data_IF_338170941781
#
_entry.id   IF_338170941781
#
_cell.length_a   1.000
_cell.length_b   1.000
_cell.length_c   1.000
_cell.angle_alpha   90.00
_cell.angle_beta   90.00
_cell.angle_gamma   90.00
#
_symmetry.space_group_name_H-M   'P 1'
#
loop_
_entity.id
_entity.type
_entity.pdbx_description
1 polymer ?
#
# COMPACT_ATOMS: atom_id res chain seq x y z
N UNK A 1 4.79 2.53 -9.00
CA UNK A 1 4.06 2.58 -7.65
C UNK A 1 2.49 1.68 -8.13
N UNK A 2 2.01 1.71 -7.40
CA UNK A 2 0.83 0.51 -6.80
C UNK A 2 -0.09 1.20 -6.08
N UNK A 3 -1.27 1.64 -6.71
CA UNK A 3 -2.39 2.31 -5.97
C UNK A 3 -2.40 1.24 -5.17
N UNK A 4 -3.31 1.55 -4.01
CA UNK A 4 -3.64 0.44 -2.84
C UNK A 4 -4.63 -0.54 -3.31
N UNK A 5 -4.59 -1.60 -2.97
CA UNK A 5 -5.04 -2.91 -3.47
C UNK A 5 -6.62 -3.23 -2.90
N UNK A 6 -6.44 -2.58 -1.65
CA UNK A 6 -7.84 -3.25 -1.16
C UNK A 6 -8.61 -1.96 -0.42
N UNK A 7 -9.55 -2.84 -0.04
CA UNK A 7 -10.88 -1.91 0.67
C UNK A 7 -10.19 -0.12 1.04
N UNK A 8 -10.60 0.89 0.47
CA UNK A 8 -10.13 2.01 1.05
C UNK A 8 -10.59 2.18 2.20
N UNK A 9 -9.40 2.37 3.16
CA UNK A 9 -9.79 2.95 4.61
C UNK A 9 -9.40 4.01 5.04
N UNK A 10 -8.90 4.66 4.07
CA UNK A 10 -8.16 5.90 4.87
C UNK A 10 -7.91 6.84 3.13
N UNK A 11 -7.93 6.40 2.22
CA UNK A 11 -7.90 7.22 0.58
C UNK A 11 -9.14 7.81 0.40
N UNK A 12 -8.80 8.94 0.00
CA UNK A 12 -10.19 10.24 -0.45
C UNK A 12 -10.39 10.18 -1.85
N UNK A 13 -12.32 9.55 -1.85
CA UNK A 13 -12.61 10.09 -3.01
C UNK A 13 -12.27 11.24 -3.69
N UNK A 14 -12.03 10.82 -5.64
CA UNK A 14 -11.96 12.15 -6.12
C UNK A 14 -13.43 13.07 -5.79
N UNK A 15 -12.35 14.75 -6.17
CA UNK A 15 -12.40 15.97 -5.93
C UNK A 15 -13.51 15.64 -4.78
N UNK A 16 -13.58 15.35 -3.65
CA UNK A 16 -13.90 15.46 -1.92
C UNK A 16 -12.39 16.52 -1.53
N UNK A 17 -12.76 16.96 -0.45
CA UNK A 17 -11.88 17.42 0.32
C UNK A 17 -10.98 16.84 0.86
N UNK A 18 -9.99 17.15 1.42
CA UNK A 18 -9.04 16.56 2.44
C UNK A 18 -9.70 16.43 3.34
N UNK A 19 -9.38 15.44 4.27
CA UNK A 19 -10.24 15.26 6.07
C UNK A 19 -8.97 16.06 6.46
N UNK A 20 -9.26 16.17 8.12
CA UNK A 20 -8.46 16.33 9.09
C UNK A 20 -6.53 15.52 8.99
N UNK A 21 -6.89 14.31 8.47
CA UNK A 21 -5.88 13.92 8.36
C UNK A 21 -4.96 13.93 6.88
N UNK A 22 -5.35 14.09 6.16
CA UNK A 22 -4.75 14.32 4.92
C UNK A 22 -4.47 15.80 4.42
N UNK A 23 -5.28 16.68 5.05
CA UNK A 23 -4.95 18.23 4.95
C UNK A 23 -3.84 19.21 5.09
N UNK A 24 -3.46 18.17 6.29
CA UNK A 24 -2.14 19.07 6.74
C UNK A 24 -0.83 18.21 6.21
N UNK A 25 -0.94 17.19 5.86
CA UNK A 25 0.20 16.69 4.78
C UNK A 25 -0.14 17.43 2.87
N UNK A 26 -1.20 17.79 2.96
CA UNK A 26 -1.03 18.09 1.25
C UNK A 26 -0.65 19.47 1.70
N UNK A 27 -1.05 20.48 2.48
CA UNK A 27 -0.35 21.75 2.71
C UNK A 27 0.80 22.12 3.01
N UNK A 28 1.91 20.61 3.70
CA UNK A 28 2.74 20.85 3.86
C UNK A 28 3.46 20.32 2.19
N UNK A 29 2.77 19.82 1.62
CA UNK A 29 3.49 19.34 0.05
C UNK A 29 3.11 20.41 -1.24
N UNK A 30 2.12 21.17 -0.73
CA UNK A 30 1.64 22.44 -1.72
C UNK A 30 0.71 21.18 -2.65
N UNK A 31 0.06 20.51 -2.36
CA UNK A 31 -0.83 20.16 -3.14
C UNK A 31 -2.34 20.35 -3.12
N UNK A 32 -2.66 20.73 -4.28
CA UNK A 32 -4.49 21.18 -4.39
C UNK A 32 -5.21 20.13 -4.85
N UNK A 33 -5.96 19.54 -3.65
CA UNK A 33 -6.88 18.48 -3.75
C UNK A 33 -7.83 18.74 -5.26
N UNK A 34 -7.79 19.63 -5.57
CA UNK A 34 -8.71 19.92 -6.72
C UNK A 34 -8.05 19.47 -7.94
N UNK A 35 -6.70 19.51 -8.15
CA UNK A 35 -6.52 19.38 -9.02
C UNK A 35 -5.41 18.00 -9.25
N UNK A 36 -5.80 17.46 -8.48
CA UNK A 36 -5.32 16.00 -8.07
C UNK A 36 -5.92 14.87 -9.08
N UNK A 37 -4.77 13.71 -9.65
CA UNK A 37 -5.12 13.09 -10.36
C UNK A 37 -6.07 11.97 -10.05
N UNK A 38 -6.51 10.87 -10.66
CA UNK A 38 -7.47 9.94 -9.96
C UNK A 38 -6.79 8.30 -10.47
N UNK A 39 -6.59 7.82 -9.54
CA UNK A 39 -5.90 6.37 -9.00
C UNK A 39 -7.57 5.33 -9.44
N UNK A 40 -7.26 4.38 -9.73
CA UNK A 40 -7.67 2.70 -9.18
C UNK A 40 -7.58 1.96 -9.15
N UNK A 41 -7.81 1.59 -7.60
CA UNK A 41 -7.97 0.62 -6.67
C UNK A 41 -7.36 -0.98 -7.27
N UNK A 42 -6.74 -1.81 -7.12
CA UNK A 42 -6.70 -2.83 -7.87
C UNK A 42 -7.83 -3.50 -7.72
N UNK A 43 -8.07 -4.07 -6.68
CA UNK A 43 -8.33 -4.94 -5.79
C UNK A 43 -10.33 -4.73 -6.32
N UNK A 44 -10.80 -3.17 -6.06
CA UNK A 44 -12.11 -2.82 -5.80
C UNK A 44 -12.54 -2.16 -6.72
N UNK A 45 -11.64 -1.44 -8.02
CA UNK A 45 -11.85 -0.96 -9.07
C UNK A 45 -12.34 0.42 -8.21
N UNK A 46 -12.03 0.79 -6.97
CA UNK A 46 -13.02 2.39 -6.98
C UNK A 46 -11.32 3.37 -7.36
N UNK A 47 -12.20 4.80 -7.63
CA UNK A 47 -11.30 5.51 -8.09
C UNK A 47 -11.21 6.61 -6.77
N UNK A 48 -9.41 6.75 -6.38
CA UNK A 48 -9.35 7.46 -5.36
C UNK A 48 -8.39 8.57 -5.82
N UNK A 49 -8.02 9.27 -5.14
CA UNK A 49 -7.12 10.48 -5.47
C UNK A 49 -5.76 9.63 -4.84
N UNK A 50 -4.79 10.34 -5.31
CA UNK A 50 -3.29 9.47 -5.33
C UNK A 50 -3.09 8.98 -3.49
N UNK A 51 -3.01 7.42 -3.57
CA UNK A 51 -2.88 6.68 -2.48
C UNK A 51 -2.08 5.32 -2.82
N UNK A 52 -0.95 5.39 -2.73
CA UNK A 52 0.02 4.11 -3.35
C UNK A 52 0.36 3.16 -2.00
N UNK A 53 0.45 1.89 -2.37
CA UNK A 53 0.74 0.99 -1.66
C UNK A 53 2.67 1.21 -1.38
N UNK A 54 2.55 1.13 -0.25
CA UNK A 54 4.23 1.63 -0.16
C UNK A 54 5.26 -0.02 0.32
N UNK A 55 4.71 -1.33 -0.07
CA UNK A 55 5.08 -2.36 0.12
C UNK A 55 6.29 -2.87 -1.07
N UNK A 56 5.50 -2.62 -2.30
CA UNK A 56 6.80 -2.58 -3.55
C UNK A 56 6.18 -1.23 -4.38
N UNK A 57 7.84 -0.65 -4.35
CA UNK A 57 7.43 0.60 -5.47
C UNK A 57 9.20 0.85 -5.71
N UNK A 58 9.17 1.42 -6.99
CA UNK A 58 10.64 1.84 -7.52
C UNK A 58 10.40 3.23 -7.89
N UNK A 59 11.80 4.12 -7.87
CA UNK A 59 11.92 5.12 -8.37
C UNK A 59 13.12 5.63 -8.69
N UNK A 60 13.07 6.70 -9.58
CA UNK A 60 14.47 6.84 -9.78
C UNK A 60 15.22 7.78 -8.68
N UNK A 61 16.00 7.17 -8.05
CA UNK A 61 16.80 8.06 -6.86
C UNK A 61 17.22 9.34 -7.11
N UNK A 62 17.90 9.87 -7.72
CA UNK A 62 18.31 11.28 -8.46
C UNK A 62 16.28 12.37 -8.36
N UNK A 63 15.94 11.44 -8.03
CA UNK A 63 14.32 12.39 -7.91
C UNK A 63 14.12 13.47 -6.20
N UNK A 64 15.07 12.30 -5.70
CA UNK A 64 15.27 12.89 -4.20
C UNK A 64 13.98 12.72 -3.19
N UNK A 65 13.27 11.64 -3.74
CA UNK A 65 11.67 11.31 -2.91
C UNK A 65 11.85 10.84 -1.32
N UNK A 66 13.12 9.56 -1.65
CA UNK A 66 13.12 9.39 -0.18
C UNK A 66 13.74 9.96 0.93
N UNK A 67 14.81 10.98 0.72
CA UNK A 67 14.92 12.08 1.11
C UNK A 67 14.01 13.08 1.85
N UNK A 68 12.83 12.93 1.05
CA UNK A 68 11.56 14.24 1.41
C UNK A 68 10.52 13.18 2.10
N UNK A 69 10.28 11.76 1.91
CA UNK A 69 9.51 11.17 2.68
C UNK A 69 9.93 10.78 3.65
N UNK A 70 11.27 10.90 4.25
CA UNK A 70 12.12 10.57 5.28
C UNK A 70 11.48 11.94 5.93
N UNK A 71 12.31 12.86 5.55
CA UNK A 71 12.30 14.26 6.23
C UNK A 71 10.51 14.82 6.67
N UNK A 72 9.78 14.75 5.75
CA UNK A 72 8.12 14.84 6.22
C UNK A 72 7.93 13.57 7.21
N UNK A 73 7.89 12.07 6.75
CA UNK A 73 7.52 11.66 7.61
C UNK A 73 7.80 12.00 9.37
N UNK A 74 8.99 11.98 9.03
CA UNK A 74 10.09 12.43 11.11
C UNK A 74 9.13 13.24 11.20
N UNK A 75 8.78 14.62 10.44
CA UNK A 75 8.13 16.06 10.98
C UNK A 75 6.48 15.44 11.33
N UNK A 76 5.71 14.90 10.64
CA UNK A 76 4.71 14.17 11.21
C UNK A 76 4.58 13.23 12.68
N UNK A 77 6.14 12.56 12.45
CA UNK A 77 5.59 11.54 13.72
C UNK A 77 6.10 12.41 14.71
N UNK A 78 6.71 13.70 15.26
CA UNK A 78 7.44 14.44 16.02
C UNK A 78 6.57 15.41 16.44
N UNK A 79 4.98 15.78 15.73
CA UNK A 79 3.93 16.78 15.57
C UNK A 79 2.74 16.12 17.01
N UNK A 80 3.46 16.32 17.73
CA UNK A 80 2.72 16.30 19.02
C UNK A 80 0.94 16.70 18.83
N UNK A 81 0.72 17.32 18.33
CA UNK A 81 -0.83 17.72 17.96
C UNK A 81 -1.31 17.04 17.43
N UNK A 82 -0.86 17.18 16.36
CA UNK A 82 -1.08 15.89 14.60
C UNK A 82 -0.93 14.77 15.46
N UNK A 83 0.56 13.80 15.80
CA UNK A 83 -0.21 12.32 16.49
C UNK A 83 -1.40 12.32 17.86
N UNK A 84 -1.53 12.90 18.52
CA UNK A 84 -2.81 13.01 19.94
C UNK A 84 -3.87 13.15 19.05
N UNK A 85 -4.07 13.88 18.56
CA UNK A 85 -5.39 15.21 17.98
C UNK A 85 -5.84 14.06 16.31
N UNK A 86 -4.83 13.51 15.70
CA UNK A 86 -5.11 13.72 14.23
C UNK A 86 -4.88 12.20 14.33
N UNK A 87 -3.93 11.56 14.27
CA UNK A 87 -3.17 9.91 14.72
C UNK A 87 -4.06 9.35 15.76
N UNK A 88 -5.20 9.34 15.92
CA UNK A 88 -6.07 8.46 16.79
C UNK A 88 -6.18 6.97 16.88
N UNK A 89 -6.64 6.38 15.40
CA UNK A 89 -6.87 5.22 15.26
C UNK A 89 -5.66 4.77 14.90
N UNK A 90 -5.69 3.45 14.79
CA UNK A 90 -4.55 2.45 14.34
C UNK A 90 -4.09 2.55 13.36
N UNK A 91 -5.28 2.16 12.26
CA UNK A 91 -5.09 2.61 10.58
C UNK A 91 -4.22 4.21 10.81
N UNK A 92 -4.52 4.74 11.14
CA UNK A 92 -4.40 6.28 11.17
C UNK A 92 -2.53 6.05 11.16
N UNK A 93 -1.97 5.58 12.30
CA UNK A 93 -0.76 5.42 12.82
C UNK A 93 -0.15 4.50 12.03
N UNK A 94 -0.49 3.60 11.56
CA UNK A 94 -0.19 2.53 10.58
C UNK A 94 -0.08 3.26 9.24
N UNK A 95 -0.61 3.59 8.63
CA UNK A 95 -0.91 4.08 7.21
C UNK A 95 -0.40 5.47 7.15
N UNK A 96 0.55 6.00 8.00
CA UNK A 96 0.94 7.79 7.84
C UNK A 96 2.37 7.72 7.19
N UNK A 97 2.79 6.51 7.08
CA UNK A 97 3.88 6.48 6.01
C UNK A 97 3.40 6.40 5.03
N UNK A 98 2.56 5.65 4.51
CA UNK A 98 2.19 5.65 3.12
C UNK A 98 1.35 6.54 2.65
N UNK A 99 0.81 7.33 3.08
CA UNK A 99 0.26 8.43 3.09
C UNK A 99 1.40 9.60 2.88
N UNK A 100 2.25 10.14 3.57
CA UNK A 100 3.52 10.55 3.69
C UNK A 100 4.14 10.32 2.32
N UNK A 101 4.40 9.04 1.88
CA UNK A 101 4.78 9.00 0.49
C UNK A 101 4.27 9.17 -0.72
N UNK A 102 2.56 8.51 -0.77
CA UNK A 102 1.48 9.08 -1.65
C UNK A 102 1.45 10.84 -2.09
N UNK A 103 1.68 11.36 -0.83
CA UNK A 103 2.35 13.10 -1.23
C UNK A 103 3.03 13.49 -1.57
N UNK A 104 4.37 12.92 -1.64
CA UNK A 104 6.06 13.18 -2.16
C UNK A 104 6.03 12.94 -3.45
N UNK A 105 5.04 11.69 -3.48
CA UNK A 105 5.34 11.48 -5.30
C UNK A 105 4.38 11.79 -5.88
N UNK A 106 3.26 12.34 -5.22
CA UNK A 106 2.15 13.19 -6.36
C UNK A 106 2.95 14.81 -6.29
N UNK A 107 3.44 15.51 -5.27
CA UNK A 107 3.62 16.41 -5.67
C UNK A 107 5.01 17.03 -6.43
N UNK A 108 5.73 15.51 -6.36
CA UNK A 108 7.14 15.48 -7.32
C UNK A 108 7.14 15.14 -8.56
N UNK A 109 5.92 14.26 -8.96
CA UNK A 109 6.41 12.98 -10.27
C UNK A 109 5.05 13.41 -11.12
N UNK A 110 5.47 14.02 -12.11
CA UNK A 110 3.97 14.78 -13.32
C UNK A 110 2.99 13.18 -13.42
N UNK A 111 2.00 13.42 -13.19
CA UNK A 111 0.96 12.22 -13.31
C UNK A 111 1.14 11.14 -14.57
N UNK A 112 1.37 11.65 -15.48
CA UNK A 112 2.25 10.69 -16.86
C UNK A 112 3.36 10.35 -16.72
N UNK A 113 4.36 10.45 -15.61
CA UNK A 113 5.37 9.41 -15.07
C UNK A 113 5.22 8.25 -13.98
N UNK A 114 3.88 8.40 -13.16
CA UNK A 114 3.63 7.49 -12.42
C UNK A 114 2.76 6.67 -13.07
N UNK A 115 3.64 5.54 -12.76
CA UNK A 115 3.34 4.19 -13.79
C UNK A 115 2.78 3.01 -12.94
N UNK A 116 1.79 3.17 -13.12
CA UNK A 116 1.51 1.64 -12.12
C UNK A 116 2.17 0.39 -12.24
N UNK A 117 2.63 -0.39 -11.37
CA UNK A 117 2.94 -1.72 -10.98
C UNK A 117 2.01 -2.94 -11.60
N UNK A 118 2.17 -3.80 -12.17
CA UNK A 118 1.42 -4.76 -12.18
C UNK A 118 1.27 -6.00 -10.79
N UNK A 119 0.17 -6.32 -10.92
CA UNK A 119 -0.84 -6.96 -10.17
C UNK A 119 0.70 -7.87 -9.57
N UNK A 120 0.82 -8.78 -10.25
CA UNK A 120 1.86 -9.68 -10.15
C UNK A 120 3.46 -9.21 -9.33
N UNK A 121 3.44 -7.57 -9.57
CA UNK A 121 4.72 -7.39 -8.61
C UNK A 121 4.74 -6.82 -7.44
N UNK A 122 3.23 -7.49 -7.15
CA UNK A 122 2.90 -7.45 -5.36
C UNK A 122 1.52 -7.82 -5.33
N UNK A 123 1.47 -9.15 -5.43
CA UNK A 123 0.39 -9.86 -5.47
C UNK A 123 0.02 -9.51 -3.83
N UNK A 124 -1.13 -9.43 -3.35
CA UNK A 124 -1.73 -8.91 -2.24
C UNK A 124 -1.99 -10.50 -1.50
N UNK A 125 -1.49 -11.48 -1.53
CA UNK A 125 -1.68 -13.24 -1.28
C UNK A 125 -3.10 -13.13 -0.16
N UNK A 126 -3.05 -12.25 0.71
CA UNK A 126 -3.63 -12.57 2.01
C UNK A 126 -5.56 -11.82 1.33
N UNK A 127 -5.56 -10.89 0.62
CA UNK A 127 -6.84 -10.92 -0.21
C UNK A 127 -7.16 -11.67 -1.38
N UNK A 128 -6.11 -12.48 -1.85
CA UNK A 128 -6.55 -13.49 -2.80
C UNK A 128 -8.41 -13.83 -2.81
N UNK A 129 -8.67 -14.00 -2.13
CA UNK A 129 -10.28 -14.60 -2.34
C UNK A 129 -11.00 -12.91 -2.59
N UNK A 130 -10.33 -12.02 -1.96
CA UNK A 130 -11.41 -10.96 -2.19
C UNK A 130 -11.08 -10.21 -3.77
N UNK A 131 -10.30 -10.77 -4.33
CA UNK A 131 -9.95 -10.22 -5.92
C UNK A 131 -11.21 -10.90 -6.74
N UNK A 132 -11.21 -9.80 -8.15
CA UNK A 132 -12.14 -10.02 -8.93
C UNK A 132 -11.82 -11.77 -9.27
N UNK A 133 -12.46 -12.70 -9.86
CA UNK A 133 -11.71 -13.65 -10.58
C UNK A 133 -10.69 -13.71 -12.12
N UNK A 134 -10.73 -12.40 -12.69
CA UNK A 134 -9.94 -12.03 -13.80
C UNK A 134 -8.40 -11.70 -13.01
N UNK A 135 -8.66 -11.12 -11.74
CA UNK A 135 -7.15 -10.98 -11.23
C UNK A 135 -6.58 -11.74 -10.85
N UNK A 136 -7.43 -13.05 -10.10
CA UNK A 136 -6.86 -13.76 -9.45
C UNK A 136 -5.62 -14.63 -10.05
N UNK A 137 -4.32 -15.22 -9.50
CA UNK A 137 -3.39 -15.71 -9.75
C UNK A 137 -4.00 -17.54 -9.56
N UNK A 138 -3.37 -18.32 -10.58
CA UNK A 138 -3.67 -19.57 -10.18
C UNK A 138 -2.55 -20.54 -9.85
N UNK A 139 -1.23 -19.94 -10.16
CA UNK A 139 -0.27 -20.17 -9.47
C UNK A 139 0.75 -19.39 -8.94
N UNK A 140 1.81 -19.63 -7.58
CA UNK A 140 2.48 -18.73 -7.10
C UNK A 140 3.57 -18.25 -7.89
N UNK A 141 3.63 -18.95 -9.31
CA UNK A 141 4.62 -18.97 -10.28
C UNK A 141 4.17 -17.72 -10.98
N UNK A 142 3.29 -17.05 -11.34
CA UNK A 142 2.68 -16.43 -11.55
C UNK A 142 3.22 -14.96 -11.36
N UNK A 143 2.96 -14.91 -10.02
CA UNK A 143 3.47 -13.61 -8.93
C UNK A 143 5.07 -13.63 -8.64
N UNK A 144 5.66 -12.22 -9.20
CA UNK A 144 7.20 -11.77 -8.44
C UNK A 144 7.28 -11.31 -7.04
N UNK A 145 6.02 -10.94 -6.75
CA UNK A 145 6.30 -10.94 -5.08
C UNK A 145 4.93 -11.19 -4.43
N UNK A 146 4.87 -11.72 -3.38
CA UNK A 146 3.90 -12.08 -2.66
C UNK A 146 3.70 -10.85 -1.03
N UNK A 147 2.92 -10.51 -1.32
CA UNK A 147 2.49 -9.97 0.27
C UNK A 147 1.76 -10.07 1.06
N UNK A 148 1.93 -10.42 2.15
CA UNK A 148 1.18 -11.03 3.21
C UNK A 148 1.44 -10.37 4.18
N UNK A 149 -0.24 -10.54 5.31
CA UNK A 149 -0.13 -10.08 6.27
C UNK A 149 -0.39 -10.63 7.47
N UNK A 150 0.24 -9.92 8.32
CA UNK A 150 0.34 -10.25 9.57
C UNK A 150 -0.90 -10.75 10.23
N UNK A 151 -1.70 -10.36 10.00
CA UNK A 151 -2.91 -11.13 10.82
C UNK A 151 -3.45 -12.24 10.02
N UNK A 152 -3.06 -12.74 8.94
CA UNK A 152 -3.06 -13.87 8.48
C UNK A 152 -1.54 -14.98 8.49
N UNK A 153 -0.54 -14.54 9.42
CA UNK A 153 0.32 -15.26 10.36
C UNK A 153 -0.56 -16.22 11.14
N UNK A 154 -1.34 -15.66 11.68
CA UNK A 154 -2.23 -15.96 13.14
C UNK A 154 -3.41 -16.89 12.33
N UNK A 155 -3.80 -17.26 11.21
CA UNK A 155 -4.75 -17.79 10.97
C UNK A 155 -4.12 -19.11 10.24
N UNK A 156 -4.72 -20.63 11.27
CA UNK A 156 -3.59 -21.78 11.14
C UNK A 156 -4.00 -22.20 9.75
N UNK A 157 -5.16 -22.33 9.07
CA UNK A 157 -5.83 -22.26 7.70
C UNK A 157 -4.76 -21.76 6.81
N UNK A 158 -3.84 -20.86 7.14
CA UNK A 158 -3.27 -20.18 5.41
C UNK A 158 -2.65 -21.15 4.92
N UNK A 159 -2.16 -22.33 5.47
CA UNK A 159 -1.49 -23.26 4.87
C UNK A 159 -2.08 -24.47 3.72
N UNK A 160 -3.45 -24.84 4.50
CA UNK A 160 -4.54 -25.54 4.04
C UNK A 160 -5.08 -24.32 2.41
N UNK A 161 -5.05 -23.25 2.61
CA UNK A 161 -5.40 -21.97 1.46
C UNK A 161 -3.91 -22.24 0.62
N UNK A 162 -2.65 -22.25 0.91
CA UNK A 162 -1.89 -22.38 0.48
C UNK A 162 -1.79 -23.49 -0.74
N UNK A 163 -2.27 -24.57 -0.56
CA UNK A 163 -1.82 -26.09 -1.05
C UNK A 163 -3.05 -26.11 -2.04
N UNK A 164 -3.80 -25.09 -2.36
CA UNK A 164 -4.70 -25.06 -3.45
C UNK A 164 -3.97 -24.34 -4.47
N UNK A 165 -2.37 -23.70 -4.40
CA UNK A 165 -1.42 -23.41 -5.17
C UNK A 165 -0.49 -24.09 -5.54
N UNK A 166 -0.25 -24.49 -6.47
CA UNK A 166 0.96 -25.18 -6.96
C UNK A 166 2.63 -24.32 -6.38
N UNK A 167 3.17 -24.92 -5.09
CA UNK A 167 4.14 -24.41 -5.18
C UNK A 167 5.41 -24.78 -5.55
N UNK A 168 6.46 -23.90 -6.22
CA UNK A 168 7.60 -24.20 -6.37
C UNK A 168 8.54 -25.63 -5.58
N UNK A 169 9.19 -26.23 -6.01
CA UNK A 169 9.67 -27.63 -5.77
C UNK A 169 10.60 -26.86 -4.43
N UNK A 170 11.14 -26.02 -4.42
CA UNK A 170 12.25 -25.19 -3.38
C UNK A 170 11.20 -24.87 -2.54
N UNK A 171 10.36 -24.14 -2.74
CA UNK A 171 9.64 -23.32 -0.96
C UNK A 171 8.70 -24.09 -0.32
N UNK A 172 8.46 -25.61 -1.47
CA UNK A 172 7.26 -26.88 -0.59
C UNK A 172 8.44 -27.31 0.96
N UNK A 173 9.62 -27.50 0.77
CA UNK A 173 10.08 -27.85 2.59
C UNK A 173 10.23 -26.51 3.35
N UNK A 174 10.31 -25.57 3.11
CA UNK A 174 10.53 -24.43 3.88
C UNK A 174 9.26 -24.10 4.64
N UNK A 175 8.32 -24.18 4.57
CA UNK A 175 7.29 -23.60 4.68
C UNK A 175 6.24 -24.59 6.02
N UNK A 176 6.66 -25.66 5.66
CA UNK A 176 6.12 -26.62 7.01
C UNK A 176 7.07 -26.68 7.91
N UNK A 177 7.89 -25.86 8.00
CA UNK A 177 8.82 -26.12 9.51
C UNK A 177 8.91 -24.54 10.56
N UNK A 178 7.85 -24.13 10.57
CA UNK A 178 7.60 -23.46 11.94
C UNK A 178 7.52 -24.48 13.30
N UNK A 179 8.68 -24.19 13.94
CA UNK A 179 8.70 -24.93 14.93
C UNK A 179 8.05 -23.79 16.19
N UNK A 180 7.22 -23.94 16.71
CA UNK A 180 6.82 -22.98 17.68
C UNK A 180 7.40 -22.70 18.91
N UNK A 181 8.30 -23.56 18.91
CA UNK A 181 9.36 -23.05 19.81
C UNK A 181 10.53 -21.81 20.39
N UNK A 182 11.03 -21.06 19.44
CA UNK A 182 11.57 -20.24 19.11
C UNK A 182 10.72 -18.69 18.73
#
# INVERSE_FOLDING_TARGET
VRPVTLVNTIGIPPQSAPNDYWEPIYKETGLDFKALPTFETIADAVKIQPYFNCEVFSFNPRLGLAAEWARLLTRFLKDNEYQKNICTTFLRKLFLHQVVLSAVITARVKPARIKPLPLASGYPFSQHEKLPAAKKISSLDEASVLIFDRTWQKDEKWLERMGDFTLPPDLAPGLGAHDPAR
#
